data_IF_837947377472
#
_entry.id   IF_837947377472
#
_cell.length_a   1.000
_cell.length_b   1.000
_cell.length_c   1.000
_cell.angle_alpha   90.00
_cell.angle_beta   90.00
_cell.angle_gamma   90.00
#
_symmetry.space_group_name_H-M   'P 1'
#
loop_
_entity.id
_entity.type
_entity.pdbx_description
1 polymer ?
#
# COMPACT_ATOMS: atom_id res chain seq x y z
N UNK A 1 21.47 18.32 4.14
CA UNK A 1 21.58 17.32 3.47
C UNK A 1 19.73 17.34 3.10
N UNK A 2 19.18 17.67 2.56
CA UNK A 2 17.93 17.81 2.05
C UNK A 2 17.10 16.45 1.95
N UNK A 3 16.51 16.20 2.70
CA UNK A 3 15.90 14.76 2.15
C UNK A 3 14.64 15.21 1.14
N UNK A 4 15.07 15.56 0.11
CA UNK A 4 14.28 15.32 -1.23
C UNK A 4 14.13 13.85 -1.55
N UNK A 5 13.47 13.57 -0.88
CA UNK A 5 12.93 12.24 -1.40
C UNK A 5 11.98 13.08 -2.54
N UNK A 6 12.43 12.54 -3.61
CA UNK A 6 11.91 12.38 -4.66
C UNK A 6 10.80 11.06 -4.82
N UNK A 7 9.57 11.59 -4.40
CA UNK A 7 8.52 10.44 -4.13
C UNK A 7 8.94 9.51 -5.07
N UNK A 8 9.32 8.14 -4.43
CA UNK A 8 9.32 7.17 -5.16
C UNK A 8 8.34 6.72 -6.15
N UNK A 9 8.56 6.57 -7.59
CA UNK A 9 7.65 6.34 -7.99
C UNK A 9 7.05 4.37 -7.56
N UNK A 10 5.85 5.06 -6.71
CA UNK A 10 5.47 3.63 -5.80
C UNK A 10 4.47 3.89 -6.93
N UNK A 11 4.41 2.78 -7.34
CA UNK A 11 4.12 1.41 -8.10
C UNK A 11 2.54 1.59 -7.85
N UNK A 12 1.76 2.45 -8.53
CA UNK A 12 0.47 2.74 -8.18
C UNK A 12 -0.52 1.48 -9.64
N UNK A 13 -0.60 0.45 -8.94
CA UNK A 13 -1.37 -0.33 -9.83
C UNK A 13 -2.58 -0.11 -10.18
N UNK A 14 -3.04 0.56 -11.64
CA UNK A 14 -4.47 1.00 -12.06
C UNK A 14 -5.02 -0.19 -12.38
N UNK A 15 -6.41 -0.41 -11.71
CA UNK A 15 -7.02 -0.98 -12.29
C UNK A 15 -8.21 -0.64 -12.53
N UNK A 16 -8.79 -1.66 -14.02
CA UNK A 16 -9.88 -0.72 -14.62
C UNK A 16 -10.77 -1.38 -14.27
N UNK A 17 -12.25 -1.02 -14.50
CA UNK A 17 -13.35 -1.18 -14.01
C UNK A 17 -14.21 -1.25 -14.84
N UNK A 18 -15.33 -1.64 -15.36
CA UNK A 18 -16.52 -1.66 -16.35
C UNK A 18 -16.82 0.08 -15.67
N UNK A 19 -16.79 0.42 -14.68
CA UNK A 19 -17.36 1.74 -14.25
C UNK A 19 -16.09 2.90 -13.79
N UNK A 20 -15.39 2.40 -14.09
CA UNK A 20 -13.81 3.51 -14.46
C UNK A 20 -12.89 2.88 -13.70
N UNK A 21 -11.84 3.93 -13.33
CA UNK A 21 -10.70 3.32 -13.00
C UNK A 21 -11.20 3.37 -10.93
N UNK A 22 -10.49 1.77 -10.75
CA UNK A 22 -10.25 1.73 -9.24
C UNK A 22 -9.33 2.55 -8.60
N UNK A 23 -10.40 3.31 -7.44
CA UNK A 23 -9.24 4.42 -6.59
C UNK A 23 -9.18 4.15 -5.22
N UNK A 24 -8.51 4.62 -4.46
CA UNK A 24 -8.34 4.41 -2.97
C UNK A 24 -9.37 4.63 -2.25
N UNK A 25 -10.84 5.25 -2.61
CA UNK A 25 -12.06 5.40 -1.80
C UNK A 25 -12.83 3.80 -2.12
N UNK A 26 -12.20 3.02 -3.46
CA UNK A 26 -13.34 1.75 -3.72
C UNK A 26 -12.67 0.62 -2.86
N UNK A 27 -13.80 -0.01 -2.41
CA UNK A 27 -13.72 -1.04 -1.13
C UNK A 27 -13.92 -2.32 -1.93
N UNK A 28 -12.62 -3.03 -2.09
CA UNK A 28 -12.54 -4.50 -2.72
C UNK A 28 -13.49 -5.18 -1.51
N UNK A 29 -13.52 -5.05 -0.32
CA UNK A 29 -14.12 -6.16 0.58
C UNK A 29 -16.16 -5.91 0.68
N UNK A 30 -16.43 -4.77 -0.16
CA UNK A 30 -17.97 -4.03 -0.19
C UNK A 30 -18.44 -3.93 -1.68
N UNK A 31 -17.44 -4.43 -2.58
CA UNK A 31 -18.07 -4.44 -3.92
C UNK A 31 -17.21 -5.29 -4.67
N UNK A 32 -18.27 -6.87 -5.17
CA UNK A 32 -17.91 -7.54 -5.94
C UNK A 32 -17.06 -7.35 -7.69
N UNK A 33 -17.80 -5.77 -7.67
CA UNK A 33 -17.33 -5.47 -9.28
C UNK A 33 -15.71 -5.01 -9.05
N UNK A 34 -15.58 -4.36 -7.99
CA UNK A 34 -14.03 -3.97 -7.38
C UNK A 34 -13.01 -4.85 -7.10
N UNK A 35 -13.99 -6.38 -6.18
CA UNK A 35 -12.99 -7.29 -6.09
C UNK A 35 -12.76 -8.31 -7.36
N UNK A 36 -13.62 -8.02 -8.37
CA UNK A 36 -13.24 -8.79 -8.99
C UNK A 36 -12.06 -7.84 -10.53
N UNK A 37 -12.22 -6.74 -10.75
CA UNK A 37 -11.54 -5.97 -11.42
C UNK A 37 -9.98 -5.94 -10.88
N UNK A 38 -9.81 -5.99 -9.68
CA UNK A 38 -8.46 -6.11 -8.42
C UNK A 38 -7.74 -7.29 -8.89
N UNK A 39 -8.76 -8.67 -8.83
CA UNK A 39 -8.43 -10.14 -9.09
C UNK A 39 -8.21 -9.75 -10.55
N UNK A 40 -8.90 -9.69 -11.51
CA UNK A 40 -8.44 -9.93 -12.85
C UNK A 40 -7.22 -9.42 -13.65
N UNK A 41 -6.82 -8.32 -12.78
CA UNK A 41 -5.68 -7.18 -13.10
C UNK A 41 -4.46 -7.83 -13.01
N UNK A 42 -4.25 -9.14 -11.68
CA UNK A 42 -3.14 -9.45 -11.25
C UNK A 42 -3.27 -10.80 -11.47
N UNK A 43 -4.10 -11.56 -12.16
CA UNK A 43 -3.81 -12.54 -12.68
C UNK A 43 -2.91 -12.64 -13.83
N UNK A 44 -2.05 -13.39 -14.15
CA UNK A 44 -1.16 -13.46 -16.06
C UNK A 44 -2.19 -14.63 -16.60
N UNK A 45 -2.10 -14.20 -17.92
CA UNK A 45 -2.96 -14.90 -18.69
C UNK A 45 -2.90 -16.30 -18.59
N UNK A 46 -1.58 -16.92 -17.99
CA UNK A 46 -1.65 -18.76 -18.02
C UNK A 46 -2.30 -18.54 -16.72
N UNK A 47 -2.31 -17.51 -15.40
CA UNK A 47 -3.41 -17.85 -14.12
C UNK A 47 -4.84 -18.16 -14.06
N UNK A 48 -5.34 -17.49 -16.05
CA UNK A 48 -6.70 -17.17 -16.10
C UNK A 48 -7.05 -18.29 -16.87
N UNK A 49 -6.08 -19.19 -17.80
CA UNK A 49 -6.46 -20.18 -18.46
C UNK A 49 -6.21 -21.22 -17.39
N UNK A 50 -5.68 -21.61 -16.73
CA UNK A 50 -5.72 -22.26 -15.46
C UNK A 50 -7.01 -22.03 -14.28
N UNK A 51 -7.57 -21.10 -14.37
CA UNK A 51 -8.60 -21.26 -13.67
C UNK A 51 -9.80 -21.02 -14.42
N UNK A 52 -10.05 -21.09 -15.52
CA UNK A 52 -10.93 -21.17 -16.49
C UNK A 52 -11.12 -22.46 -16.54
N UNK A 53 -10.11 -23.47 -17.20
CA UNK A 53 -10.02 -24.77 -17.30
C UNK A 53 -10.76 -25.44 -16.06
N UNK A 54 -10.34 -24.65 -14.63
CA UNK A 54 -11.35 -25.43 -13.25
C UNK A 54 -12.33 -25.52 -13.65
N UNK A 55 -13.31 -26.64 -13.35
CA UNK A 55 -14.79 -26.74 -13.40
C UNK A 55 -15.14 -26.79 -12.10
N UNK A 56 -14.59 -26.46 -11.09
CA UNK A 56 -14.94 -26.20 -10.07
C UNK A 56 -15.27 -24.81 -9.23
N UNK A 57 -16.53 -23.89 -8.75
CA UNK A 57 -16.53 -23.07 -8.87
C UNK A 57 -15.95 -22.32 -7.52
N UNK A 58 -15.91 -23.63 -6.41
CA UNK A 58 -15.36 -23.30 -5.03
C UNK A 58 -14.27 -22.91 -5.10
N UNK A 59 -13.08 -23.73 -5.75
CA UNK A 59 -11.94 -23.48 -6.17
C UNK A 59 -11.64 -22.55 -6.49
N UNK A 60 -12.26 -21.96 -7.82
CA UNK A 60 -12.54 -20.35 -8.42
C UNK A 60 -12.32 -19.26 -7.21
N UNK A 61 -13.53 -19.83 -6.19
CA UNK A 61 -13.87 -18.23 -5.52
C UNK A 61 -12.50 -18.08 -4.56
N UNK A 62 -12.10 -19.59 -4.00
CA UNK A 62 -11.01 -19.52 -2.86
C UNK A 62 -9.54 -19.03 -3.40
N UNK A 63 -9.76 -19.29 -4.57
CA UNK A 63 -8.37 -18.52 -5.79
C UNK A 63 -8.74 -17.17 -5.59
N UNK A 64 -9.39 -16.07 -5.86
CA UNK A 64 -9.92 -15.09 -5.50
C UNK A 64 -10.04 -14.74 -4.30
N UNK A 65 -10.39 -15.45 -3.70
CA UNK A 65 -10.32 -14.68 -2.03
C UNK A 65 -8.86 -14.79 -1.84
N UNK A 66 -8.27 -15.55 -1.72
CA UNK A 66 -6.67 -15.69 -1.73
C UNK A 66 -5.57 -14.23 -2.38
N UNK A 67 -5.92 -14.57 -3.63
CA UNK A 67 -5.72 -12.93 -3.97
C UNK A 67 -5.99 -11.48 -3.66
N UNK A 68 -7.05 -11.47 -3.25
CA UNK A 68 -7.76 -10.32 -1.99
C UNK A 68 -7.02 -10.23 -0.79
N UNK A 69 -7.09 -11.41 -0.22
CA UNK A 69 -6.31 -11.79 1.02
C UNK A 69 -4.61 -11.16 0.85
N UNK A 70 -4.33 -11.57 0.06
CA UNK A 70 -2.31 -11.32 -0.63
C UNK A 70 -2.23 -9.75 -0.55
N UNK A 71 -3.28 -9.12 -1.99
CA UNK A 71 -3.12 -7.47 -1.99
C UNK A 71 -3.95 -6.77 -0.92
N UNK A 72 -4.58 -7.22 0.33
CA UNK A 72 -4.52 -6.54 1.33
C UNK A 72 -3.40 -6.74 2.28
N UNK A 73 -2.94 -7.61 2.77
CA UNK A 73 -1.34 -7.80 3.26
C UNK A 73 -0.49 -6.98 2.61
N UNK A 74 -0.01 -6.82 1.45
CA UNK A 74 0.93 -6.21 0.62
C UNK A 74 0.28 -4.67 0.85
N UNK A 75 -0.79 -4.48 0.90
CA UNK A 75 -1.32 -3.12 0.91
C UNK A 75 -0.98 -2.57 2.40
N UNK A 76 -1.36 -3.86 3.70
CA UNK A 76 -0.56 -3.21 4.94
C UNK A 76 0.31 -2.71 5.32
N UNK A 77 1.65 -3.83 4.71
CA UNK A 77 2.70 -4.20 4.77
C UNK A 77 3.65 -2.71 4.05
N UNK A 78 2.63 -2.09 2.59
CA UNK A 78 3.30 -0.59 2.88
C UNK A 78 2.72 0.72 3.02
N UNK A 79 1.57 0.24 3.50
CA UNK A 79 1.40 1.75 5.02
C UNK A 79 2.08 1.32 5.77
N UNK A 80 2.55 0.52 6.89
CA UNK A 80 2.98 0.49 7.63
C UNK A 80 4.89 0.49 7.17
N UNK A 81 5.18 0.62 6.16
CA UNK A 81 6.76 0.88 5.83
C UNK A 81 6.83 2.46 5.65
N UNK A 82 5.68 3.23 5.20
CA UNK A 82 5.48 4.70 4.74
C UNK A 82 5.40 5.38 5.78
N UNK A 83 4.88 4.96 6.90
CA UNK A 83 4.72 5.46 8.71
C UNK A 83 6.28 5.16 8.91
N UNK A 84 6.53 4.27 9.30
CA UNK A 84 7.67 3.89 9.71
C UNK A 84 9.00 4.62 8.45
N UNK A 85 8.75 4.72 7.44
CA UNK A 85 10.18 5.69 6.44
C UNK A 85 9.53 7.65 6.84
N UNK A 86 8.29 8.27 7.27
CA UNK A 86 8.40 9.17 7.92
C UNK A 86 8.52 9.96 9.37
N UNK A 87 8.47 8.45 9.97
CA UNK A 87 9.13 8.67 11.20
C UNK A 87 10.73 8.75 11.21
N UNK A 88 11.15 8.03 10.86
CA UNK A 88 12.87 7.86 10.10
C UNK A 88 13.01 9.41 9.62
N UNK A 89 12.37 10.19 8.98
CA UNK A 89 13.05 11.09 7.68
C UNK A 89 12.27 12.24 9.06
N UNK A 90 11.83 11.94 10.25
CA UNK A 90 11.67 13.25 10.94
C UNK A 90 12.53 13.09 12.08
N UNK A 91 13.18 11.87 12.20
CA UNK A 91 14.39 12.17 13.34
C UNK A 91 15.47 13.33 13.07
N UNK A 92 15.93 13.51 12.10
CA UNK A 92 17.05 14.96 11.99
C UNK A 92 16.10 16.11 12.73
N UNK A 93 15.08 16.21 12.06
CA UNK A 93 14.31 17.60 12.38
C UNK A 93 14.14 17.36 14.07
N UNK A 94 13.55 16.44 14.56
CA UNK A 94 14.17 16.09 16.23
C UNK A 94 15.13 16.15 16.99
N UNK A 95 15.92 15.83 16.97
CA UNK A 95 17.37 15.62 16.93
C UNK A 95 17.89 17.25 17.08
N UNK A 96 17.44 17.42 16.04
CA UNK A 96 17.86 19.30 15.92
C UNK A 96 17.10 20.51 17.05
N UNK A 97 15.96 19.79 17.15
CA UNK A 97 14.86 20.38 18.21
C UNK A 97 15.11 20.24 19.69
N UNK A 98 15.82 19.19 19.76
CA UNK A 98 15.92 18.42 21.47
C UNK A 98 17.36 19.28 21.57
N UNK A 99 18.78 19.73 20.56
CA UNK A 99 19.68 20.08 20.77
C UNK A 99 19.88 21.65 21.29
N UNK A 100 18.79 22.34 20.13
CA UNK A 100 18.40 23.80 20.35
C UNK A 100 17.77 24.00 22.07
N UNK A 101 16.79 23.54 22.33
CA UNK A 101 16.22 23.14 23.36
C UNK A 101 17.26 22.86 25.21
N UNK A 102 17.93 22.04 25.07
CA UNK A 102 19.33 21.91 25.52
C UNK A 102 19.87 23.08 26.08
N UNK A 103 20.61 23.76 24.49
CA UNK A 103 21.53 24.92 24.61
C UNK A 103 20.99 26.57 25.13
N UNK A 104 19.57 26.44 25.01
CA UNK A 104 18.66 27.36 25.56
C UNK A 104 18.59 26.86 27.05
N UNK A 105 18.38 25.81 27.52
CA UNK A 105 18.32 25.60 29.01
C UNK A 105 19.65 25.65 29.70
N UNK A 106 20.86 25.48 29.47
CA UNK A 106 21.76 25.89 29.64
C UNK A 106 22.51 27.14 29.96
N UNK A 107 21.75 28.06 28.63
CA UNK A 107 22.16 29.49 28.74
C UNK A 107 21.06 30.25 29.67
N UNK A 108 20.25 29.64 29.81
CA UNK A 108 19.44 30.37 31.03
C UNK A 108 19.52 29.53 32.25
N UNK A 109 20.08 29.10 32.85
CA UNK A 109 20.89 28.82 34.14
C UNK A 109 22.11 29.33 34.26
N UNK A 110 23.00 29.66 33.58
CA UNK A 110 24.16 30.52 33.82
C UNK A 110 24.01 31.89 33.99
#
# INVERSE_FOLDING_TARGET
MLCLATAPEVWRPYFLSPNGPVTVTDSVMLSGTTATAVATSLLTPEDGRVLAERTDPQTINDSMALTIQCVASVSNMGRRLHVKNHEVCALPSYHSTVVAQRQQEESRGA
#
